data_IF_306143436112
#
_entry.id   IF_306143436112
#
_cell.length_a   1.000
_cell.length_b   1.000
_cell.length_c   1.000
_cell.angle_alpha   90.00
_cell.angle_beta   90.00
_cell.angle_gamma   90.00
#
_symmetry.space_group_name_H-M   'P 1'
#
loop_
_entity.id
_entity.type
_entity.pdbx_description
1 polymer ?
#
# COMPACT_ATOMS: atom_id res chain seq x y z
N UNK A 1 -22.24 6.62 -11.68
CA UNK A 1 -21.86 5.72 -10.60
C UNK A 1 -21.59 6.34 -9.19
N UNK A 2 -22.12 5.44 -8.58
CA UNK A 2 -22.26 6.80 -7.02
C UNK A 2 -21.09 5.67 -5.91
N UNK A 3 -20.45 4.63 -6.46
CA UNK A 3 -19.61 4.33 -5.99
C UNK A 3 -18.69 2.68 -6.82
N UNK A 4 -17.18 2.84 -6.02
CA UNK A 4 -15.88 2.14 -7.45
C UNK A 4 -15.11 1.81 -6.05
N UNK A 5 -14.20 0.73 -6.82
CA UNK A 5 -12.83 0.52 -6.19
C UNK A 5 -11.89 1.74 -7.01
N UNK A 6 -11.18 2.67 -6.01
CA UNK A 6 -9.87 2.90 -6.36
C UNK A 6 -8.70 3.44 -5.24
N UNK A 7 -7.98 4.04 -5.69
CA UNK A 7 -7.03 4.48 -4.90
C UNK A 7 -6.67 5.53 -4.41
N UNK A 8 -5.92 6.24 -3.13
CA UNK A 8 -6.05 7.13 -2.65
C UNK A 8 -5.52 8.44 -3.75
N UNK A 9 -4.40 8.11 -5.03
CA UNK A 9 -3.94 8.33 -5.71
C UNK A 9 -4.77 8.98 -6.52
N UNK A 10 -5.90 8.15 -7.31
CA UNK A 10 -7.14 8.05 -7.94
C UNK A 10 -8.17 9.64 -7.40
N UNK A 11 -8.41 9.13 -6.11
CA UNK A 11 -9.59 10.10 -5.20
C UNK A 11 -8.50 11.49 -5.01
N UNK A 12 -7.27 11.63 -5.04
CA UNK A 12 -7.06 12.94 -4.83
C UNK A 12 -6.86 13.57 -6.20
N UNK A 13 -6.77 12.96 -7.66
CA UNK A 13 -6.82 13.13 -8.90
C UNK A 13 -8.39 13.61 -8.77
N UNK A 14 -9.05 13.19 -9.08
CA UNK A 14 -10.45 13.59 -8.26
C UNK A 14 -11.09 15.00 -7.76
N UNK A 15 -10.69 14.81 -6.97
CA UNK A 15 -10.39 16.14 -5.92
C UNK A 15 -10.19 17.17 -6.24
N UNK A 16 -8.34 17.24 -6.61
CA UNK A 16 -8.09 18.28 -7.31
C UNK A 16 -8.77 18.54 -8.81
N UNK A 17 -9.41 17.68 -9.48
CA UNK A 17 -10.43 18.51 -10.41
C UNK A 17 -11.79 18.91 -9.82
N UNK A 18 -11.96 19.04 -8.94
CA UNK A 18 -13.15 19.49 -7.88
C UNK A 18 -14.17 18.67 -8.19
N UNK A 19 -14.29 17.09 -8.34
CA UNK A 19 -15.17 16.03 -8.16
C UNK A 19 -15.40 15.72 -6.64
N UNK A 20 -16.88 15.68 -6.72
CA UNK A 20 -17.16 15.46 -5.01
C UNK A 20 -16.89 14.04 -4.68
N UNK A 21 -15.81 13.58 -4.99
CA UNK A 21 -15.87 11.94 -4.02
C UNK A 21 -15.18 12.05 -2.54
N UNK A 22 -15.43 10.80 -2.14
CA UNK A 22 -14.91 10.74 -0.80
C UNK A 22 -14.62 8.75 -0.78
N UNK A 23 -13.11 8.66 0.17
CA UNK A 23 -13.02 7.57 0.19
C UNK A 23 -13.45 7.06 1.63
N UNK A 24 -13.60 5.64 1.02
CA UNK A 24 -14.49 4.86 2.85
C UNK A 24 -13.54 3.85 2.36
N UNK A 25 -13.40 3.23 3.84
CA UNK A 25 -12.65 1.30 3.94
C UNK A 25 -14.19 0.70 4.39
N UNK A 26 -14.92 -0.09 3.31
CA UNK A 26 -15.82 -0.99 4.05
C UNK A 26 -15.28 -1.63 5.46
N UNK A 27 -15.99 -1.89 5.82
CA UNK A 27 -16.43 -3.00 7.30
C UNK A 27 -15.66 -4.14 7.51
N UNK A 28 -15.36 -4.56 6.22
CA UNK A 28 -15.16 -5.92 5.99
C UNK A 28 -13.04 -5.53 5.65
N UNK A 29 -13.19 -4.28 5.26
CA UNK A 29 -11.62 -4.14 5.15
C UNK A 29 -11.47 -3.52 3.66
N UNK A 30 -10.25 -3.18 3.63
CA UNK A 30 -9.91 -2.91 2.22
C UNK A 30 -8.43 -4.03 1.67
N UNK A 31 -8.00 -4.29 0.63
CA UNK A 31 -6.94 -4.61 -0.08
C UNK A 31 -5.93 -3.86 -0.24
N UNK A 32 -4.32 -4.16 0.25
CA UNK A 32 -3.31 -3.57 -0.20
C UNK A 32 -2.11 -4.77 -0.47
N UNK A 33 -1.12 -3.71 -0.83
CA UNK A 33 -0.15 -4.40 -1.12
C UNK A 33 1.24 -3.53 -0.48
N UNK A 34 2.73 -4.13 -0.53
CA UNK A 34 3.91 -3.44 0.07
C UNK A 34 4.72 -3.58 -1.28
N UNK A 35 5.57 -2.82 -1.60
CA UNK A 35 6.53 -2.28 -2.49
C UNK A 35 7.78 -2.82 -1.59
N UNK A 36 8.55 -3.40 -1.95
CA UNK A 36 10.00 -3.75 -1.22
C UNK A 36 11.30 -3.50 -1.91
N UNK A 37 12.37 -2.86 -1.12
CA UNK A 37 13.54 -3.04 -1.57
C UNK A 37 14.16 -4.39 -1.24
N UNK A 38 14.35 -5.67 -2.09
CA UNK A 38 15.55 -6.69 -1.76
C UNK A 38 17.12 -6.65 -2.79
N UNK A 39 18.00 -7.46 -1.28
CA UNK A 39 19.11 -7.44 -1.84
C UNK A 39 19.38 -9.15 -2.78
N UNK A 40 19.50 -9.08 -3.57
CA UNK A 40 20.07 -10.41 -4.65
C UNK A 40 21.44 -10.89 -3.31
N UNK A 41 20.71 -12.27 -3.42
CA UNK A 41 21.78 -13.40 -2.80
C UNK A 41 23.14 -13.28 -3.11
N UNK A 42 23.50 -12.86 -4.85
CA UNK A 42 24.52 -12.87 -5.71
C UNK A 42 25.14 -11.19 -5.83
N UNK A 43 24.31 -10.51 -5.12
CA UNK A 43 24.72 -8.96 -5.05
C UNK A 43 26.45 -8.87 -4.89
N UNK A 44 27.13 -8.37 -5.92
CA UNK A 44 28.45 -7.36 -5.79
C UNK A 44 28.71 -6.77 -4.65
N UNK A 45 28.62 -5.85 -4.24
CA UNK A 45 28.32 -4.79 -3.86
C UNK A 45 27.14 -4.40 -3.01
N UNK A 46 26.81 -5.86 -1.76
CA UNK A 46 26.10 -5.09 -1.10
C UNK A 46 25.82 -3.92 -0.02
N UNK A 47 27.35 -3.69 0.69
CA UNK A 47 27.26 -2.01 1.33
C UNK A 47 26.77 -0.53 0.42
N UNK A 48 26.95 -0.98 -1.43
CA UNK A 48 26.44 0.07 -1.78
C UNK A 48 24.46 -0.21 -1.50
N UNK A 49 24.19 -1.41 -1.62
CA UNK A 49 22.21 -1.86 -1.52
C UNK A 49 22.20 -1.16 -0.16
N UNK A 50 22.94 -1.30 1.12
CA UNK A 50 22.26 -0.54 2.24
C UNK A 50 22.65 0.91 2.38
N UNK A 51 23.94 1.19 1.80
CA UNK A 51 23.61 2.97 2.18
C UNK A 51 22.81 3.30 0.94
N UNK A 52 22.17 2.89 -0.32
CA UNK A 52 20.88 3.26 -0.66
C UNK A 52 19.58 3.00 0.36
N UNK A 53 19.39 1.89 0.78
CA UNK A 53 18.27 1.68 1.88
C UNK A 53 18.19 2.26 2.68
N UNK A 54 19.55 2.78 3.29
CA UNK A 54 19.44 3.82 4.18
C UNK A 54 19.09 4.80 4.07
N UNK A 55 19.49 5.80 2.77
CA UNK A 55 19.07 7.13 1.53
C UNK A 55 17.62 6.92 1.34
N UNK A 56 16.52 6.27 1.10
CA UNK A 56 15.41 5.81 0.25
C UNK A 56 14.56 5.84 1.82
N UNK A 57 15.00 5.09 2.71
CA UNK A 57 14.10 5.23 4.27
C UNK A 57 14.21 6.23 4.71
N UNK A 58 14.93 6.93 4.20
CA UNK A 58 14.69 8.70 5.07
C UNK A 58 13.43 9.46 4.65
N UNK A 59 12.76 10.41 6.56
CA UNK A 59 11.29 10.98 6.07
C UNK A 59 11.34 12.14 4.66
N UNK A 60 12.83 12.32 4.39
CA UNK A 60 12.34 13.47 3.60
C UNK A 60 12.63 12.92 1.97
N UNK A 61 13.25 11.88 2.11
CA UNK A 61 12.96 11.21 0.49
C UNK A 61 11.98 9.94 0.52
N UNK A 62 11.32 9.74 1.25
CA UNK A 62 10.12 8.66 1.62
C UNK A 62 8.91 9.81 1.40
N UNK A 63 9.24 11.21 2.08
CA UNK A 63 7.54 11.98 1.55
C UNK A 63 7.53 12.44 0.11
N UNK A 64 9.26 12.09 -0.60
CA UNK A 64 8.87 12.71 -2.05
C UNK A 64 8.51 11.24 -2.60
N UNK A 65 8.86 10.25 -2.52
CA UNK A 65 8.29 8.97 -3.38
C UNK A 65 6.92 8.85 -2.70
N UNK A 66 6.17 9.36 -2.00
CA UNK A 66 5.06 9.33 -1.26
C UNK A 66 4.04 9.73 -1.82
N UNK A 67 4.46 11.18 -2.08
CA UNK A 67 3.62 12.49 -3.44
C UNK A 67 3.84 12.22 -4.38
N UNK A 68 4.92 11.40 -4.98
CA UNK A 68 5.08 10.99 -6.75
C UNK A 68 3.94 10.01 -7.30
N UNK A 69 4.12 8.81 -6.32
CA UNK A 69 3.46 8.05 -6.84
C UNK A 69 1.97 7.57 -5.85
N UNK A 70 2.11 8.54 -4.90
CA UNK A 70 0.59 8.22 -4.17
C UNK A 70 0.13 7.28 -3.23
N UNK A 71 1.52 6.89 -2.55
CA UNK A 71 1.41 5.41 -1.42
C UNK A 71 1.80 6.19 -0.08
N UNK A 72 1.51 5.55 0.99
CA UNK A 72 1.81 5.51 2.11
C UNK A 72 3.42 5.44 2.28
N UNK A 73 3.76 6.39 2.87
CA UNK A 73 5.56 5.87 3.17
C UNK A 73 5.84 5.09 4.46
N UNK A 74 6.48 4.29 4.56
CA UNK A 74 6.66 3.20 5.38
C UNK A 74 7.19 4.51 6.85
N UNK A 75 8.33 5.24 6.63
CA UNK A 75 8.48 6.49 7.84
C UNK A 75 7.01 7.22 8.08
N UNK A 76 6.75 7.25 9.21
CA UNK A 76 5.94 8.27 9.89
C UNK A 76 6.56 10.06 10.03
N UNK A 77 8.00 9.83 10.23
CA UNK A 77 8.46 11.14 9.98
C UNK A 77 8.18 11.64 8.95
N UNK A 78 8.12 11.11 7.87
CA UNK A 78 7.92 11.96 6.35
C UNK A 78 6.45 12.92 6.19
N UNK A 79 5.38 12.02 7.28
CA UNK A 79 4.24 13.47 7.03
C UNK A 79 4.52 14.77 7.00
N UNK A 80 5.22 15.52 7.82
CA UNK A 80 5.60 16.53 8.00
C UNK A 80 6.51 17.32 6.58
N UNK A 81 7.29 16.31 6.06
CA UNK A 81 7.67 16.96 4.43
C UNK A 81 6.42 16.95 3.69
N UNK A 82 5.36 15.61 3.80
CA UNK A 82 4.72 15.57 2.46
C UNK A 82 3.76 16.75 2.49
N UNK A 83 3.35 17.33 3.76
CA UNK A 83 2.65 18.52 3.89
C UNK A 83 3.31 19.54 2.96
N UNK A 84 4.44 19.79 3.53
CA UNK A 84 5.36 20.52 2.83
C UNK A 84 5.26 20.70 1.34
N UNK A 85 5.56 19.28 0.77
CA UNK A 85 5.40 19.20 -1.02
C UNK A 85 4.31 18.97 -1.67
N UNK A 86 3.10 18.65 -0.83
CA UNK A 86 1.94 18.55 -1.53
C UNK A 86 0.39 19.01 -0.02
N UNK A 87 -0.12 20.21 0.13
CA UNK A 87 -0.84 20.50 1.38
C UNK A 87 -1.76 18.97 1.29
N UNK A 88 -1.86 18.84 2.63
CA UNK A 88 -3.24 17.47 2.75
C UNK A 88 -2.49 16.57 2.43
N UNK A 89 -1.31 16.22 1.61
CA UNK A 89 -0.84 14.99 1.17
C UNK A 89 -0.45 13.27 2.19
N UNK A 90 -0.31 14.19 3.55
CA UNK A 90 -0.38 13.20 4.55
C UNK A 90 -1.30 12.35 4.84
N UNK A 91 -2.51 13.15 4.93
CA UNK A 91 -3.82 12.82 5.36
C UNK A 91 -4.41 11.78 4.13
N UNK A 92 -4.32 12.56 2.66
CA UNK A 92 -4.72 12.09 1.74
C UNK A 92 -3.86 10.37 1.21
N UNK A 93 -2.82 10.12 2.01
CA UNK A 93 -1.84 9.12 1.69
C UNK A 93 -1.81 8.30 3.31
N UNK A 94 -2.91 8.61 4.22
CA UNK A 94 -2.84 7.45 5.06
C UNK A 94 -1.66 7.99 6.10
N UNK A 95 -0.94 8.89 5.53
CA UNK A 95 0.66 9.00 6.59
C UNK A 95 0.85 8.67 7.99
N UNK A 96 -0.29 8.84 8.54
CA UNK A 96 -0.82 9.55 9.94
C UNK A 96 -1.34 9.04 10.33
N UNK A 97 -2.20 8.11 9.71
CA UNK A 97 -3.59 6.91 10.10
C UNK A 97 -3.32 6.31 11.46
N UNK A 98 -4.31 6.20 12.09
CA UNK A 98 -4.67 5.49 13.38
C UNK A 98 -4.16 4.03 13.19
N UNK A 99 -3.80 2.89 13.56
CA UNK A 99 -3.28 1.61 13.90
C UNK A 99 -4.51 0.88 13.42
N UNK A 100 -5.78 1.23 13.52
CA UNK A 100 -7.07 0.52 13.30
C UNK A 100 -7.12 0.77 11.91
N UNK A 101 -6.93 1.66 11.37
CA UNK A 101 -6.86 1.87 9.64
C UNK A 101 -6.09 0.92 9.14
N UNK A 102 -4.41 0.44 9.69
CA UNK A 102 -3.41 -0.77 8.64
C UNK A 102 -4.44 -1.64 9.07
N UNK A 103 -5.00 -1.87 10.50
CA UNK A 103 -5.53 -3.16 10.79
C UNK A 103 -6.60 -3.54 10.10
N UNK A 104 -7.06 -2.69 9.13
CA UNK A 104 -8.70 -2.89 8.16
C UNK A 104 -7.96 -3.14 7.13
N UNK A 105 -6.54 -3.31 6.91
CA UNK A 105 -6.10 -3.15 5.66
C UNK A 105 -5.28 -4.71 5.44
N UNK A 106 -5.86 -5.96 4.50
CA UNK A 106 -5.86 -7.30 4.21
C UNK A 106 -4.30 -7.10 2.87
N UNK A 107 -3.23 -7.15 3.57
CA UNK A 107 -2.40 -7.42 2.36
C UNK A 107 -2.06 -8.32 1.95
N UNK A 108 -1.75 -8.38 0.72
CA UNK A 108 -1.67 -9.46 -0.14
C UNK A 108 -0.26 -10.55 -0.02
N UNK A 109 -0.83 -12.31 0.27
CA UNK A 109 -0.08 -13.15 0.44
C UNK A 109 0.57 -14.18 -0.82
N UNK A 110 1.46 -14.72 -0.81
CA UNK A 110 1.54 -15.82 -1.39
C UNK A 110 0.34 -16.87 -1.26
N UNK A 111 -0.08 -17.10 -2.27
CA UNK A 111 -1.69 -18.64 -2.55
C UNK A 111 -0.63 -19.68 -1.69
N UNK A 112 -0.91 -20.30 -0.79
CA UNK A 112 -0.34 -21.41 0.07
C UNK A 112 -1.81 -22.44 0.21
N UNK A 113 -1.67 -23.47 0.23
CA UNK A 113 -2.69 -24.66 0.73
C UNK A 113 -2.67 -24.48 2.19
N UNK A 114 -1.09 -24.56 2.50
CA UNK A 114 -0.96 -24.47 4.13
C UNK A 114 -0.46 -23.31 4.42
N UNK A 115 -0.91 -22.50 4.73
CA UNK A 115 -0.45 -21.14 5.74
C UNK A 115 0.08 -20.84 7.20
N UNK A 116 0.17 -21.94 7.86
CA UNK A 116 0.72 -22.49 8.87
C UNK A 116 0.45 -21.48 10.37
N UNK A 117 -1.12 -21.74 9.92
CA UNK A 117 -1.90 -20.83 10.99
C UNK A 117 -2.33 -21.59 11.68
N UNK A 118 -2.37 -23.11 11.14
CA UNK A 118 -3.77 -23.85 11.53
C UNK A 118 -5.18 -23.95 11.59
N UNK A 119 -5.44 -23.00 9.97
CA UNK A 119 -6.85 -22.89 9.71
C UNK A 119 -6.82 -23.32 8.68
N UNK A 120 -7.76 -24.13 8.12
CA UNK A 120 -8.23 -24.65 6.85
C UNK A 120 -8.66 -23.64 5.83
N UNK A 121 -8.41 -22.40 5.94
CA UNK A 121 -9.19 -21.43 5.07
C UNK A 121 -7.89 -21.07 4.01
N UNK A 122 -6.76 -21.45 3.97
CA UNK A 122 -5.88 -20.66 2.90
C UNK A 122 -6.00 -21.98 1.36
N UNK A 123 -5.88 -21.03 0.60
CA UNK A 123 -5.54 -21.86 -1.02
C UNK A 123 -4.62 -21.34 -1.53
N UNK A 124 -4.33 -22.72 -2.51
CA UNK A 124 -3.26 -22.30 -3.16
C UNK A 124 -3.64 -21.94 -4.62
N UNK A 125 -2.44 -21.42 -5.52
CA UNK A 125 -3.10 -20.40 -6.91
C UNK A 125 -3.88 -21.30 -7.65
N UNK A 126 -4.38 -22.30 -7.68
CA UNK A 126 -5.10 -23.32 -8.39
C UNK A 126 -6.57 -23.09 -8.43
N UNK A 127 -6.83 -23.10 -6.75
CA UNK A 127 -7.79 -23.58 -5.74
C UNK A 127 -8.81 -21.82 -6.19
N UNK A 128 -7.29 -20.61 -6.13
CA UNK A 128 -7.92 -19.23 -6.20
C UNK A 128 -8.12 -18.72 -7.68
N UNK A 129 -7.90 -19.43 -8.99
CA UNK A 129 -8.16 -19.16 -9.81
C UNK A 129 -9.52 -20.20 -10.10
N UNK A 130 -9.76 -20.75 -10.06
CA UNK A 130 -11.20 -21.75 -10.06
C UNK A 130 -12.26 -20.97 -8.93
N UNK A 131 -11.88 -20.47 -7.57
CA UNK A 131 -12.98 -19.86 -7.30
C UNK A 131 -13.25 -18.22 -8.03
N UNK A 132 -11.81 -17.31 -9.03
CA UNK A 132 -12.34 -16.22 -9.39
C UNK A 132 -13.29 -17.00 -10.85
N UNK A 133 -12.67 -17.74 -11.66
CA UNK A 133 -13.65 -18.31 -12.54
C UNK A 133 -15.02 -18.56 -12.31
N UNK A 134 -15.65 -18.82 -10.85
CA UNK A 134 -17.02 -19.08 -10.42
C UNK A 134 -18.05 -17.56 -10.23
N UNK A 135 -16.99 -16.71 -9.80
CA UNK A 135 -17.01 -15.16 -9.56
C UNK A 135 -17.31 -14.33 -10.75
N UNK A 136 -16.82 -14.86 -11.64
CA UNK A 136 -16.84 -14.18 -13.16
C UNK A 136 -17.93 -14.83 -14.54
N UNK A 137 -18.04 -16.25 -14.51
CA UNK A 137 -19.24 -16.65 -14.72
C UNK A 137 -20.34 -16.31 -14.62
#
# INVERSE_FOLDING_TARGET
MTIGASWPYTTGALQAAKVPVKEIIPKEGATGWLDTWMLSAKAKHPNCAYAWYSYISGPKVQAMQATTYGETPVNKLACSYMNKLSKGSCTLYHANAPESYYASIKFWKTPLADCGNGKKNCMDYSQWVKSWNEVIS
#
